data_IF_904843239744
#
_entry.id   IF_904843239744
#
_cell.length_a   1.000
_cell.length_b   1.000
_cell.length_c   1.000
_cell.angle_alpha   90.00
_cell.angle_beta   90.00
_cell.angle_gamma   90.00
#
_symmetry.space_group_name_H-M   'P 1'
#
loop_
_entity.id
_entity.type
_entity.pdbx_description
1 polymer ?
#
# COMPACT_ATOMS: atom_id res chain seq x y z
N UNK A 1 -46.47 22.34 -9.73
CA UNK A 1 -46.75 21.10 -10.11
C UNK A 1 -45.24 20.49 -10.01
N UNK A 2 -45.30 19.02 -9.34
CA UNK A 2 -44.12 18.76 -8.69
C UNK A 2 -43.45 18.09 -9.55
N UNK A 3 -41.64 17.55 -9.74
CA UNK A 3 -41.48 16.92 -9.86
C UNK A 3 -40.98 16.23 -11.74
N UNK A 4 -39.74 15.93 -12.13
CA UNK A 4 -38.63 14.63 -11.33
C UNK A 4 -37.28 15.45 -11.89
N UNK A 5 -36.19 15.93 -11.21
CA UNK A 5 -34.93 14.46 -10.83
C UNK A 5 -34.56 13.94 -11.89
N UNK A 6 -33.40 13.85 -13.13
CA UNK A 6 -32.39 12.78 -12.96
C UNK A 6 -31.02 13.60 -12.93
N UNK A 7 -30.08 13.46 -11.80
CA UNK A 7 -29.04 13.93 -11.24
C UNK A 7 -28.02 12.62 -12.40
N UNK A 8 -26.96 13.47 -12.89
CA UNK A 8 -25.88 13.36 -13.84
C UNK A 8 -24.91 12.65 -12.81
N UNK A 9 -24.13 11.53 -12.60
CA UNK A 9 -23.78 10.76 -11.48
C UNK A 9 -22.22 11.61 -11.61
N UNK A 10 -21.50 11.82 -10.10
CA UNK A 10 -20.20 11.89 -10.36
C UNK A 10 -19.16 10.81 -10.61
N UNK A 11 -18.78 11.47 -11.76
CA UNK A 11 -17.59 10.22 -12.45
C UNK A 11 -16.82 10.77 -13.04
N UNK A 12 -16.00 11.86 -12.16
CA UNK A 12 -14.45 12.73 -12.62
C UNK A 12 -13.82 13.20 -11.57
N UNK A 13 -13.53 12.06 -10.43
CA UNK A 13 -12.01 12.43 -9.87
C UNK A 13 -11.36 11.19 -9.29
N UNK A 14 -11.00 11.00 -10.52
CA UNK A 14 -9.69 9.57 -10.27
C UNK A 14 -8.74 9.33 -11.45
N UNK A 15 -8.68 10.63 -11.31
CA UNK A 15 -7.00 11.37 -12.11
C UNK A 15 -6.08 11.94 -11.70
N UNK A 16 -5.58 11.68 -10.73
CA UNK A 16 -4.59 11.95 -10.02
C UNK A 16 -4.39 11.47 -9.05
N UNK A 17 -2.81 10.91 -8.61
CA UNK A 17 -2.24 10.46 -7.82
C UNK A 17 -2.85 9.44 -6.82
N UNK A 18 -3.31 8.58 -6.58
CA UNK A 18 -3.89 7.96 -5.00
C UNK A 18 -3.40 8.60 -4.09
N UNK A 19 -3.25 9.54 -3.43
CA UNK A 19 -3.04 9.83 -2.28
C UNK A 19 -4.14 9.06 -1.64
N UNK A 20 -4.09 7.55 -0.73
CA UNK A 20 -4.36 7.38 0.21
C UNK A 20 -5.10 8.72 1.04
N UNK A 21 -6.99 8.47 0.90
CA UNK A 21 -7.44 9.37 2.34
C UNK A 21 -6.75 9.25 3.63
N UNK A 22 -6.35 9.41 4.25
CA UNK A 22 -6.06 9.22 5.71
C UNK A 22 -6.73 9.40 6.39
N UNK A 23 -8.27 8.65 6.58
CA UNK A 23 -8.85 8.46 7.54
C UNK A 23 -8.54 7.73 8.68
N UNK A 24 -7.23 8.46 9.66
CA UNK A 24 -7.45 8.09 10.47
C UNK A 24 -7.97 9.63 11.26
N UNK A 25 -8.63 10.17 12.30
CA UNK A 25 -9.33 11.13 12.22
C UNK A 25 -7.91 11.86 13.31
N UNK A 26 -6.88 12.15 13.08
CA UNK A 26 -5.78 13.26 13.46
C UNK A 26 -6.34 14.23 14.53
N UNK A 27 -7.10 15.01 15.30
CA UNK A 27 -6.22 16.12 15.40
C UNK A 27 -5.00 16.69 14.83
N UNK A 28 -5.34 17.96 14.53
CA UNK A 28 -4.39 18.91 13.83
C UNK A 28 -2.43 18.71 14.53
N UNK A 29 -2.59 18.13 15.69
CA UNK A 29 -1.82 18.07 16.49
C UNK A 29 -1.09 16.64 16.90
N UNK A 30 -1.62 15.54 16.23
CA UNK A 30 -1.39 13.94 16.40
C UNK A 30 -1.55 13.26 17.18
N UNK A 31 -2.30 13.77 18.23
CA UNK A 31 -3.08 12.86 19.78
C UNK A 31 -3.96 12.10 19.63
N UNK A 32 -4.33 11.33 20.23
CA UNK A 32 -5.22 9.87 19.74
C UNK A 32 -5.79 9.74 21.40
N UNK A 33 -7.12 10.13 21.65
CA UNK A 33 -7.56 9.44 22.84
C UNK A 33 -8.31 8.62 22.70
N UNK A 34 -8.41 7.95 23.90
CA UNK A 34 -9.08 6.78 24.47
C UNK A 34 -10.55 6.89 24.11
N UNK A 35 -11.25 5.92 23.63
CA UNK A 35 -12.39 5.85 23.53
C UNK A 35 -12.61 4.50 24.30
N UNK A 36 -14.18 4.86 25.59
CA UNK A 36 -14.55 3.48 25.88
C UNK A 36 -15.41 2.60 24.67
N UNK A 37 -15.19 1.19 24.74
CA UNK A 37 -16.07 0.38 23.58
C UNK A 37 -14.91 -0.42 22.96
N UNK A 38 -15.36 -0.34 21.56
CA UNK A 38 -14.26 -1.17 20.54
C UNK A 38 -13.30 -0.71 19.97
N UNK A 39 -12.12 -0.79 20.52
CA UNK A 39 -10.92 0.00 20.01
C UNK A 39 -10.51 0.28 18.59
N UNK A 40 -10.61 1.70 18.02
CA UNK A 40 -10.52 1.76 16.78
C UNK A 40 -9.01 1.44 16.13
N UNK A 41 -8.71 1.27 15.01
CA UNK A 41 -7.50 0.83 13.94
C UNK A 41 -6.78 1.67 13.69
N UNK A 42 -5.82 1.80 14.13
CA UNK A 42 -4.45 2.67 14.30
C UNK A 42 -3.42 2.09 13.06
N UNK A 43 -3.28 2.76 12.02
CA UNK A 43 -2.23 2.25 11.07
C UNK A 43 -0.94 3.26 11.63
N UNK A 44 0.39 2.86 11.64
CA UNK A 44 1.89 3.12 11.66
C UNK A 44 2.36 2.90 10.42
N UNK A 45 2.77 3.67 9.61
CA UNK A 45 3.66 3.11 8.94
C UNK A 45 5.31 2.85 9.40
N UNK A 46 6.00 1.73 8.28
CA UNK A 46 7.02 1.27 9.39
C UNK A 46 7.97 2.46 9.12
N UNK A 47 9.12 1.82 10.44
CA UNK A 47 9.90 2.99 10.41
C UNK A 47 9.48 4.46 10.91
N UNK A 48 8.44 4.83 11.29
CA UNK A 48 7.47 6.17 11.65
C UNK A 48 7.31 6.03 12.94
N UNK A 49 7.20 6.94 13.75
CA UNK A 49 6.36 7.06 15.05
C UNK A 49 4.71 7.00 14.81
N UNK A 50 4.89 6.08 16.09
CA UNK A 50 2.88 6.28 16.13
C UNK A 50 2.60 7.85 16.49
N UNK A 51 1.01 7.47 15.91
CA UNK A 51 0.82 9.17 17.08
C UNK A 51 0.77 8.89 18.44
N UNK A 52 0.84 10.07 18.91
CA UNK A 52 1.09 10.19 20.66
C UNK A 52 -0.67 9.45 21.22
N UNK A 53 -0.82 8.06 21.72
CA UNK A 53 -1.53 7.54 22.19
C UNK A 53 -1.94 8.30 23.67
N UNK A 54 -3.32 8.90 23.84
CA UNK A 54 -3.81 9.32 25.31
C UNK A 54 -4.50 8.37 26.25
N UNK A 55 -3.98 8.53 27.49
CA UNK A 55 -4.69 7.52 28.35
C UNK A 55 -5.63 8.08 28.89
N UNK A 56 -6.72 8.81 28.84
CA UNK A 56 -7.84 9.15 28.39
C UNK A 56 -8.95 9.99 27.62
N UNK A 57 -10.10 9.66 27.46
CA UNK A 57 -11.12 10.25 26.75
C UNK A 57 -11.32 11.74 27.01
N UNK A 58 -11.42 12.18 25.25
CA UNK A 58 -11.63 13.87 25.43
C UNK A 58 -12.02 14.88 26.43
N UNK A 59 -13.34 14.24 26.69
CA UNK A 59 -14.20 14.72 27.63
C UNK A 59 -13.29 14.80 28.91
N UNK A 60 -12.43 13.98 30.01
CA UNK A 60 -11.99 13.95 30.71
C UNK A 60 -10.95 15.13 30.89
N UNK A 61 -9.91 14.26 29.74
CA UNK A 61 -9.24 15.72 29.48
C UNK A 61 -9.04 17.05 29.48
N UNK A 62 -10.78 17.44 29.76
CA UNK A 62 -10.83 19.03 30.10
C UNK A 62 -11.00 18.95 31.63
N UNK A 63 -10.81 18.07 32.31
CA UNK A 63 -11.42 17.91 33.64
C UNK A 63 -10.71 17.51 34.49
N UNK A 64 -10.27 18.84 35.78
CA UNK A 64 -9.50 18.62 36.59
C UNK A 64 -9.33 17.21 37.19
N UNK A 65 -8.47 16.23 37.50
CA UNK A 65 -8.37 15.41 38.15
C UNK A 65 -7.87 14.76 39.16
N UNK A 66 -7.41 14.35 40.19
CA UNK A 66 -6.67 14.95 41.09
C UNK A 66 -5.87 12.73 41.17
N UNK A 67 -4.61 13.08 41.96
CA UNK A 67 -3.87 11.87 41.83
C UNK A 67 -3.63 10.65 40.72
N UNK A 68 -3.76 11.69 39.32
CA UNK A 68 -3.59 10.44 38.64
C UNK A 68 -2.85 9.76 38.09
N UNK A 69 -3.09 8.30 37.93
CA UNK A 69 -1.77 7.10 37.54
C UNK A 69 -1.96 6.03 36.43
N UNK A 70 -1.45 5.75 35.50
CA UNK A 70 -1.30 5.70 34.11
C UNK A 70 -0.39 4.40 34.55
N UNK A 71 -1.16 3.05 33.44
CA UNK A 71 -0.11 1.74 33.79
C UNK A 71 -0.71 1.67 31.72
N UNK A 72 0.31 1.11 31.29
CA UNK A 72 0.30 0.80 30.20
C UNK A 72 0.87 -0.65 29.61
N UNK A 73 0.01 -1.48 29.30
CA UNK A 73 0.23 -2.41 28.60
C UNK A 73 0.48 -2.79 27.36
N UNK A 74 1.21 -3.54 27.03
CA UNK A 74 1.68 -3.58 25.02
C UNK A 74 0.96 -5.11 24.44
N UNK A 75 1.14 -4.90 23.18
CA UNK A 75 0.77 -6.16 22.41
C UNK A 75 1.41 -7.76 23.17
N UNK A 76 2.41 -7.46 23.82
CA UNK A 76 2.66 -8.89 24.11
C UNK A 76 1.91 -9.65 25.69
N UNK A 77 1.41 -8.34 26.15
CA UNK A 77 0.67 -8.98 27.48
C UNK A 77 2.19 -7.84 28.91
N UNK A 78 2.94 -7.14 28.40
CA UNK A 78 3.66 -6.96 29.50
C UNK A 78 3.75 -5.49 29.52
N UNK A 79 4.08 -5.15 31.08
CA UNK A 79 3.62 -3.78 31.12
C UNK A 79 4.59 -2.97 30.45
N UNK A 80 4.11 -2.00 30.21
CA UNK A 80 5.16 -1.46 29.41
C UNK A 80 6.15 -0.06 30.23
N UNK A 81 7.35 0.09 30.03
CA UNK A 81 8.27 1.31 30.62
C UNK A 81 9.01 1.10 29.39
N UNK A 82 9.47 2.75 29.61
CA UNK A 82 9.90 3.83 28.45
C UNK A 82 11.90 2.72 28.18
N UNK A 83 11.60 2.89 26.86
CA UNK A 83 12.81 2.45 26.35
C UNK A 83 13.34 3.21 25.30
N UNK A 84 14.66 2.62 24.33
CA UNK A 84 14.94 3.29 23.34
C UNK A 84 13.44 3.51 22.05
N UNK A 85 12.25 2.72 22.34
CA UNK A 85 11.47 2.66 20.96
C UNK A 85 9.92 3.37 21.90
N UNK A 86 10.13 3.23 22.92
CA UNK A 86 8.78 3.55 23.69
C UNK A 86 9.03 4.73 24.96
N UNK A 87 8.04 5.54 24.13
CA UNK A 87 8.37 6.86 25.14
C UNK A 87 7.08 7.06 26.04
N UNK A 88 7.03 7.02 27.16
CA UNK A 88 5.95 7.03 28.10
C UNK A 88 6.14 8.61 28.83
N UNK A 89 5.09 9.41 29.07
CA UNK A 89 5.05 10.92 29.70
C UNK A 89 4.33 10.37 31.38
N UNK A 90 4.76 11.11 32.10
CA UNK A 90 4.54 11.32 33.60
C UNK A 90 2.75 11.73 33.24
N UNK A 91 2.05 12.01 32.17
CA UNK A 91 0.55 12.64 31.73
C UNK A 91 0.13 11.70 30.84
N UNK A 92 1.03 10.26 31.08
CA UNK A 92 0.02 8.74 30.78
C UNK A 92 0.21 8.97 29.10
N UNK A 93 0.95 9.79 28.28
CA UNK A 93 0.95 9.74 27.08
C UNK A 93 2.11 8.89 26.66
N UNK A 94 1.43 7.68 25.95
CA UNK A 94 2.29 7.02 24.82
C UNK A 94 3.00 7.12 23.14
N UNK A 95 3.79 6.90 22.89
CA UNK A 95 4.28 6.92 21.63
C UNK A 95 5.14 6.04 21.46
N UNK A 96 5.44 4.94 20.39
CA UNK A 96 6.07 4.28 20.13
C UNK A 96 6.74 4.88 18.53
N UNK A 97 8.28 4.48 18.73
CA UNK A 97 9.51 5.36 17.87
C UNK A 97 9.35 3.55 17.09
N UNK A 98 10.21 4.02 15.47
CA UNK A 98 10.10 3.41 14.78
C UNK A 98 9.44 1.80 14.56
N UNK A 99 8.49 2.14 14.21
CA UNK A 99 7.27 0.95 14.81
C UNK A 99 7.81 0.13 13.51
N UNK A 100 8.02 -0.91 13.60
CA UNK A 100 7.87 -3.12 13.10
C UNK A 100 6.95 -3.63 13.54
N UNK A 101 6.73 -4.60 12.29
CA UNK A 101 6.01 -5.45 12.28
C UNK A 101 5.33 -5.91 13.97
N UNK A 102 6.26 -6.45 14.64
CA UNK A 102 5.81 -7.70 16.09
C UNK A 102 5.42 -6.32 16.85
N UNK A 103 5.98 -5.06 16.81
CA UNK A 103 4.92 -4.19 17.58
C UNK A 103 3.44 -3.56 17.90
N UNK A 104 3.00 -4.38 16.38
CA UNK A 104 1.83 -4.32 16.29
C UNK A 104 0.45 -5.47 17.85
N UNK A 105 -0.67 -4.54 17.34
CA UNK A 105 -1.23 -5.36 18.41
C UNK A 105 -1.84 -4.28 19.72
N UNK A 106 -2.85 -5.33 20.58
CA UNK A 106 -3.06 -4.37 21.53
C UNK A 106 -2.54 -3.59 22.49
N UNK A 107 -2.90 -2.37 22.49
CA UNK A 107 -2.29 -1.47 23.29
C UNK A 107 -3.12 -1.33 24.53
N UNK A 108 -3.30 -1.29 25.68
CA UNK A 108 -4.50 -1.17 26.74
C UNK A 108 -3.92 -0.24 27.56
N UNK A 109 -4.46 0.66 28.06
CA UNK A 109 -3.97 2.23 29.27
C UNK A 109 -5.23 1.85 30.32
N UNK A 110 -5.02 2.14 31.41
CA UNK A 110 -5.41 1.36 32.95
C UNK A 110 -5.22 3.56 33.06
N UNK A 111 -6.07 4.18 33.15
CA UNK A 111 -6.18 5.39 34.04
C UNK A 111 -7.08 5.21 35.88
N UNK A 112 -6.23 5.55 36.69
CA UNK A 112 -6.65 5.83 37.72
C UNK A 112 -6.15 6.87 38.42
N UNK A 113 -7.73 7.29 38.84
CA UNK A 113 -7.52 9.06 39.42
C UNK A 113 -8.29 9.32 40.41
N UNK A 114 -8.58 9.96 41.45
CA UNK A 114 -9.21 10.29 43.16
C UNK A 114 -10.38 11.40 42.58
N UNK A 115 -11.59 11.40 43.01
CA UNK A 115 -12.42 11.93 42.81
C UNK A 115 -12.99 12.52 44.87
N UNK A 116 -12.44 13.73 44.96
CA UNK A 116 -12.93 13.91 46.69
C UNK A 116 -13.43 14.62 46.69
N UNK A 117 -14.39 14.65 47.47
CA UNK A 117 -15.74 15.43 48.04
C UNK A 117 -14.73 16.73 49.29
N UNK A 118 -14.89 17.65 48.38
CA UNK A 118 -14.38 18.93 49.17
C UNK A 118 -15.26 18.95 50.56
N UNK A 119 -16.42 18.47 50.87
CA UNK A 119 -16.75 18.74 52.06
C UNK A 119 -16.40 17.89 53.06
N UNK A 120 -16.37 16.40 52.45
CA UNK A 120 -16.30 15.87 53.74
C UNK A 120 -14.74 15.38 53.95
N UNK A 121 -13.85 15.41 52.70
CA UNK A 121 -12.74 14.91 52.45
C UNK A 121 -12.61 13.22 52.28
N UNK A 122 -13.71 12.75 51.54
CA UNK A 122 -14.09 11.07 51.16
C UNK A 122 -13.61 11.28 49.85
N UNK A 123 -12.76 10.59 50.06
CA UNK A 123 -11.44 10.05 48.50
C UNK A 123 -12.54 8.82 47.88
N UNK A 124 -12.66 8.87 46.90
CA UNK A 124 -13.11 7.59 45.63
C UNK A 124 -12.23 7.81 44.49
N UNK A 125 -11.40 6.14 44.43
CA UNK A 125 -10.58 6.04 43.45
C UNK A 125 -11.85 5.04 42.22
N UNK A 126 -11.34 6.18 41.18
CA UNK A 126 -12.19 5.99 39.71
C UNK A 126 -11.15 5.44 38.98
N UNK A 127 -11.31 3.86 38.28
CA UNK A 127 -10.44 3.56 37.42
C UNK A 127 -11.15 3.04 35.83
N UNK A 128 -10.50 3.87 34.87
CA UNK A 128 -10.56 3.79 33.83
C UNK A 128 -9.61 3.23 32.87
N UNK A 129 -10.08 1.90 31.53
CA UNK A 129 -9.64 1.19 30.90
C UNK A 129 -9.89 1.99 29.29
N UNK A 130 -8.80 1.92 28.69
CA UNK A 130 -9.04 2.09 27.19
C UNK A 130 -7.84 1.41 26.28
N UNK A 131 -8.80 0.95 25.08
CA UNK A 131 -8.13 0.02 24.50
C UNK A 131 -7.41 0.39 22.75
N UNK A 132 -6.16 0.43 22.27
CA UNK A 132 -5.86 0.71 21.12
C UNK A 132 -5.26 0.07 20.33
N UNK A 133 -5.69 0.16 18.90
CA UNK A 133 -5.55 -1.75 18.42
C UNK A 133 -4.71 -1.40 17.25
N UNK A 134 -3.35 -1.19 17.27
CA UNK A 134 -1.98 -0.52 16.44
C UNK A 134 -1.70 -1.48 15.31
N UNK A 135 -1.53 -1.57 13.90
CA UNK A 135 -1.10 -2.35 13.02
C UNK A 135 0.16 -1.39 12.27
N UNK A 136 0.94 -2.38 12.05
CA UNK A 136 2.01 -1.60 10.97
C UNK A 136 1.37 -1.77 9.68
N UNK A 137 1.71 -1.14 8.50
CA UNK A 137 1.33 -0.57 7.25
C UNK A 137 2.63 -0.55 6.53
N UNK A 138 2.72 -1.07 5.31
CA UNK A 138 3.60 -0.18 4.35
C UNK A 138 2.46 0.48 3.12
N UNK A 139 3.57 0.83 1.85
CA UNK A 139 2.12 1.01 0.84
C UNK A 139 2.86 -0.36 -0.22
N UNK A 140 1.94 -0.88 -0.85
CA UNK A 140 2.42 -1.71 -1.78
C UNK A 140 3.59 -1.46 -2.49
N UNK A 141 4.32 -2.20 -2.97
CA UNK A 141 4.99 -2.07 -4.07
C UNK A 141 4.23 -2.87 -5.57
N UNK A 142 4.62 -2.10 -6.68
CA UNK A 142 4.13 -1.90 -7.82
C UNK A 142 4.87 -2.57 -9.40
N UNK A 143 4.53 -2.48 -9.61
CA UNK A 143 4.66 -2.51 -11.38
C UNK A 143 3.29 -2.68 -12.20
N UNK A 144 3.53 -2.15 -13.21
CA UNK A 144 2.57 -2.15 -14.63
C UNK A 144 2.55 -3.12 -15.50
N UNK A 145 1.56 -3.48 -15.66
CA UNK A 145 1.15 -4.39 -16.80
C UNK A 145 0.71 -3.45 -18.25
N UNK A 146 1.21 -3.24 -19.05
CA UNK A 146 1.17 -2.69 -20.43
C UNK A 146 0.51 -3.38 -21.23
N UNK A 147 0.08 -2.92 -22.51
CA UNK A 147 -0.52 -3.56 -23.50
C UNK A 147 -0.57 -2.14 -25.05
N UNK A 148 0.34 -2.67 -26.17
CA UNK A 148 -0.04 -1.36 -26.92
C UNK A 148 -0.59 -2.43 -28.56
N UNK A 149 -1.08 -1.92 -29.70
CA UNK A 149 -1.34 -2.44 -30.62
C UNK A 149 -0.74 -1.69 -32.06
N UNK A 150 0.28 -2.23 -32.28
CA UNK A 150 0.99 -1.82 -33.78
C UNK A 150 -0.06 -2.16 -34.99
N UNK A 151 -0.24 -1.30 -35.75
CA UNK A 151 -0.08 -2.15 -37.36
C UNK A 151 0.68 -2.59 -37.87
N UNK A 152 0.61 -3.80 -39.19
CA UNK A 152 1.38 -4.19 -39.72
C UNK A 152 1.32 -4.64 -41.36
N UNK A 153 1.98 -5.04 -42.08
CA UNK A 153 1.62 -5.38 -43.35
C UNK A 153 1.45 -6.76 -43.24
N UNK A 154 1.71 -7.65 -42.86
CA UNK A 154 1.84 -9.36 -42.52
C UNK A 154 2.26 -9.62 -41.34
N UNK A 155 1.04 -10.72 -40.50
CA UNK A 155 1.84 -11.56 -40.03
C UNK A 155 2.35 -12.33 -40.78
N UNK A 156 2.96 -12.63 -41.27
CA UNK A 156 3.89 -13.99 -41.96
C UNK A 156 5.01 -12.89 -42.51
N UNK A 157 6.42 -13.04 -41.90
CA UNK A 157 7.77 -12.62 -41.89
C UNK A 157 8.61 -12.31 -40.60
N UNK A 158 10.15 -11.80 -40.92
CA UNK A 158 10.61 -11.54 -39.85
C UNK A 158 10.67 -10.32 -39.48
N UNK A 159 10.01 -9.53 -39.80
CA UNK A 159 9.85 -7.71 -39.73
C UNK A 159 9.63 -7.81 -38.43
N UNK A 160 8.35 -8.68 -37.85
CA UNK A 160 7.53 -8.30 -36.64
C UNK A 160 8.33 -8.94 -36.10
N UNK A 161 9.47 -9.50 -35.73
CA UNK A 161 10.54 -10.02 -34.29
C UNK A 161 11.43 -8.72 -34.87
N UNK A 162 12.19 -8.30 -35.88
CA UNK A 162 13.11 -7.32 -35.62
C UNK A 162 12.64 -6.10 -35.18
N UNK A 163 11.10 -5.49 -35.65
CA UNK A 163 10.27 -4.71 -34.84
C UNK A 163 10.33 -4.53 -33.15
N UNK A 164 9.91 -5.96 -32.64
CA UNK A 164 9.63 -6.44 -31.41
C UNK A 164 10.88 -5.83 -30.63
N UNK A 165 12.06 -6.30 -30.83
CA UNK A 165 13.31 -6.36 -30.58
C UNK A 165 13.50 -5.36 -30.26
N UNK A 166 12.93 -4.13 -31.16
CA UNK A 166 13.97 -2.53 -31.55
C UNK A 166 12.97 -2.25 -30.02
N UNK A 167 11.63 -2.16 -30.33
CA UNK A 167 10.66 -1.18 -29.70
C UNK A 167 11.08 -1.91 -28.23
N UNK A 168 11.19 -2.86 -27.66
CA UNK A 168 11.94 -3.63 -26.22
C UNK A 168 12.98 -2.65 -25.96
N UNK A 169 14.17 -2.87 -26.29
CA UNK A 169 15.44 -1.72 -26.33
C UNK A 169 14.90 -0.08 -26.06
N UNK A 170 13.85 0.28 -26.99
CA UNK A 170 13.92 1.36 -26.72
C UNK A 170 13.09 2.11 -25.09
N UNK A 171 11.81 1.20 -25.35
CA UNK A 171 11.34 1.14 -23.54
C UNK A 171 12.26 1.18 -22.57
N UNK A 172 13.38 -0.32 -22.89
CA UNK A 172 14.11 -0.65 -21.54
C UNK A 172 14.91 1.11 -21.55
N UNK A 173 15.58 1.61 -22.24
CA UNK A 173 16.13 2.57 -22.44
C UNK A 173 15.64 3.93 -21.68
N UNK A 174 14.24 4.12 -22.33
CA UNK A 174 13.61 5.25 -21.45
C UNK A 174 13.31 5.45 -20.54
N UNK A 175 13.42 4.25 -19.79
CA UNK A 175 13.23 3.90 -17.75
C UNK A 175 14.42 3.41 -16.93
N UNK A 176 16.03 3.06 -17.68
CA UNK A 176 16.89 2.84 -17.41
C UNK A 176 17.38 3.25 -16.29
N UNK A 177 17.84 4.63 -16.62
CA UNK A 177 18.37 5.57 -15.29
C UNK A 177 17.35 5.47 -13.86
N UNK A 178 16.18 5.22 -14.32
CA UNK A 178 15.04 4.88 -13.13
C UNK A 178 15.32 3.48 -12.55
N UNK A 179 16.25 2.74 -12.61
CA UNK A 179 16.32 1.39 -11.95
C UNK A 179 15.14 0.42 -12.38
N UNK A 180 14.36 0.82 -13.40
CA UNK A 180 13.32 0.10 -13.74
C UNK A 180 13.65 -0.74 -15.17
N UNK A 181 12.99 -1.97 -15.46
CA UNK A 181 13.02 -2.26 -16.83
C UNK A 181 11.74 -2.73 -17.37
N UNK A 182 11.99 -3.42 -18.41
CA UNK A 182 10.96 -4.13 -19.35
C UNK A 182 11.16 -5.64 -19.03
N UNK A 183 9.81 -6.61 -18.11
CA UNK A 183 10.02 -7.56 -18.09
C UNK A 183 8.76 -8.13 -19.01
N UNK A 184 8.89 -9.57 -19.30
CA UNK A 184 7.41 -10.79 -19.72
C UNK A 184 7.26 -10.20 -21.10
N UNK A 185 8.17 -9.37 -22.28
CA UNK A 185 7.50 -8.62 -23.16
C UNK A 185 7.26 -10.08 -24.33
N UNK A 186 5.67 -9.79 -24.57
CA UNK A 186 5.33 -10.77 -25.49
C UNK A 186 4.74 -10.23 -26.85
N UNK A 187 4.75 -11.01 -27.70
CA UNK A 187 3.80 -10.43 -28.76
C UNK A 187 3.04 -11.37 -29.30
N UNK A 188 1.86 -10.30 -30.12
CA UNK A 188 0.85 -12.02 -30.81
C UNK A 188 0.47 -10.73 -32.60
N UNK A 189 -0.36 -11.57 -33.65
CA UNK A 189 -0.36 -11.19 -34.62
C UNK A 189 -1.40 -11.37 -35.38
N UNK A 190 -2.33 -10.32 -35.04
CA UNK A 190 -4.13 -10.85 -35.70
C UNK A 190 -4.61 -10.15 -36.59
N UNK A 191 -5.54 -10.78 -37.68
CA UNK A 191 -6.33 -10.01 -38.34
C UNK A 191 -7.10 -9.40 -37.87
N UNK A 192 -7.39 -7.85 -37.66
CA UNK A 192 -8.55 -7.41 -37.69
C UNK A 192 -9.29 -7.00 -38.89
N UNK A 193 -10.36 -6.77 -38.43
CA UNK A 193 -11.78 -6.22 -38.84
C UNK A 193 -12.13 -4.94 -38.96
N UNK A 194 -12.02 -3.88 -39.57
CA UNK A 194 -12.34 -2.64 -38.96
C UNK A 194 -13.47 -2.04 -39.84
N UNK A 195 -14.47 -1.76 -39.31
CA UNK A 195 -15.75 -1.24 -40.33
C UNK A 195 -15.00 0.16 -40.99
N UNK A 196 -15.42 -0.07 -42.16
CA UNK A 196 -15.65 1.13 -43.24
C UNK A 196 -13.54 0.88 -43.83
N UNK A 197 -12.73 0.07 -43.12
CA UNK A 197 -11.84 0.21 -43.24
C UNK A 197 -11.11 -1.42 -43.86
N UNK A 198 -11.90 -2.39 -43.71
CA UNK A 198 -11.85 -3.68 -44.40
C UNK A 198 -10.34 -4.26 -43.04
N UNK A 199 -9.82 -5.75 -44.23
CA UNK A 199 -8.60 -6.27 -43.09
C UNK A 199 -7.53 -5.71 -42.82
N UNK A 200 -6.89 -5.52 -41.34
CA UNK A 200 -5.63 -5.04 -41.21
C UNK A 200 -5.19 -6.05 -40.68
N UNK A 201 -3.76 -6.36 -40.20
CA UNK A 201 -2.93 -6.93 -39.63
C UNK A 201 -2.51 -6.20 -38.16
N UNK A 202 -2.84 -6.77 -36.95
CA UNK A 202 -1.78 -5.68 -35.80
C UNK A 202 -1.01 -6.65 -35.19
N UNK A 203 -0.06 -5.80 -34.96
CA UNK A 203 0.50 -6.70 -33.34
C UNK A 203 0.17 -6.06 -31.87
N UNK A 204 -0.61 -6.85 -31.16
CA UNK A 204 -0.88 -6.75 -29.44
C UNK A 204 0.50 -7.33 -28.95
N UNK A 205 0.81 -6.38 -28.31
CA UNK A 205 2.35 -6.39 -27.91
C UNK A 205 1.87 -6.62 -26.07
N UNK A 206 2.34 -7.19 -25.31
CA UNK A 206 1.69 -6.73 -23.70
C UNK A 206 3.14 -7.50 -23.35
N UNK A 207 3.80 -5.99 -22.18
CA UNK A 207 4.73 -6.34 -21.30
C UNK A 207 4.43 -5.79 -19.99
N UNK A 208 5.49 -6.08 -18.76
CA UNK A 208 5.49 -5.15 -17.31
C UNK A 208 6.83 -4.54 -17.47
N UNK A 209 6.50 -3.66 -16.74
CA UNK A 209 7.63 -2.53 -16.31
C UNK A 209 7.44 -2.91 -15.06
N UNK A 210 8.82 -3.13 -14.20
CA UNK A 210 8.92 -3.55 -12.75
C UNK A 210 10.44 -2.43 -12.44
N UNK A 211 9.79 -2.26 -11.18
CA UNK A 211 10.71 -1.10 -10.41
C UNK A 211 12.33 -1.81 -10.01
N UNK A 212 12.23 -3.09 -10.09
CA UNK A 212 13.50 -3.45 -9.36
C UNK A 212 14.64 -4.25 -10.39
N UNK A 213 15.11 -3.25 -11.19
CA UNK A 213 15.83 -3.91 -11.88
C UNK A 213 17.46 -4.53 -11.77
N UNK A 214 18.34 -5.17 -12.16
CA UNK A 214 19.53 -5.21 -12.09
C UNK A 214 20.15 -4.23 -10.80
N UNK A 215 20.73 -4.04 -9.88
CA UNK A 215 21.05 -3.50 -9.37
C UNK A 215 20.09 -1.89 -8.45
N UNK A 216 19.20 -2.10 -8.58
CA UNK A 216 17.61 -1.45 -8.00
C UNK A 216 18.14 -0.85 -6.59
N UNK A 217 18.89 -1.74 -5.69
CA UNK A 217 19.31 -1.46 -4.52
C UNK A 217 20.14 0.09 -4.04
N UNK A 218 20.80 0.42 -5.33
CA UNK A 218 22.05 1.10 -5.24
C UNK A 218 21.29 2.96 -5.17
N UNK A 219 20.15 3.03 -6.29
CA UNK A 219 19.09 3.76 -6.05
C UNK A 219 19.05 4.13 -4.52
N UNK A 220 18.58 3.56 -3.66
CA UNK A 220 18.61 3.51 -2.05
C UNK A 220 19.40 4.22 -1.41
N UNK A 221 20.52 4.57 -1.96
CA UNK A 221 21.62 5.71 -0.86
C UNK A 221 21.77 4.97 0.74
N UNK A 222 21.14 3.76 0.49
CA UNK A 222 21.58 3.27 2.08
C UNK A 222 20.61 3.23 2.78
N UNK A 223 18.99 3.80 2.24
CA UNK A 223 17.80 3.73 3.34
C UNK A 223 17.42 2.46 3.77
N UNK A 224 17.29 2.40 4.59
CA UNK A 224 16.60 0.87 5.34
C UNK A 224 15.31 0.39 4.61
N UNK A 225 14.13 1.51 3.96
CA UNK A 225 13.48 1.41 3.77
C UNK A 225 13.22 2.34 2.07
N UNK A 226 13.83 1.51 1.18
CA UNK A 226 13.53 1.95 -0.18
C UNK A 226 12.26 2.02 -0.79
N UNK A 227 10.96 2.01 -0.25
CA UNK A 227 9.54 2.04 -0.79
C UNK A 227 9.66 3.06 -1.69
N UNK A 228 9.67 4.39 -1.27
CA UNK A 228 9.77 5.59 -1.68
C UNK A 228 10.56 6.16 -2.48
N UNK A 229 11.45 5.66 -3.11
CA UNK A 229 12.52 5.34 -4.20
C UNK A 229 11.71 4.66 -5.25
N UNK A 230 11.39 3.52 -5.25
CA UNK A 230 11.33 2.35 -5.99
C UNK A 230 9.86 3.19 -6.17
N UNK A 231 8.98 3.41 -5.55
CA UNK A 231 7.62 3.80 -6.06
C UNK A 231 7.47 5.02 -6.85
N UNK A 232 8.41 6.07 -6.30
CA UNK A 232 8.29 7.17 -7.06
C UNK A 232 9.42 6.97 -8.53
N UNK A 233 10.34 6.17 -8.73
CA UNK A 233 10.87 5.61 -9.85
C UNK A 233 9.99 4.80 -10.91
N UNK A 234 8.90 4.34 -10.23
CA UNK A 234 8.18 3.06 -11.30
C UNK A 234 6.64 4.13 -11.96
N UNK A 235 6.34 4.89 -11.06
CA UNK A 235 5.48 6.02 -11.11
C UNK A 235 6.25 7.32 -12.41
N UNK A 236 7.09 7.55 -12.22
CA UNK A 236 8.16 8.44 -13.69
C UNK A 236 8.28 7.36 -14.80
N UNK A 237 8.49 6.11 -14.66
CA UNK A 237 8.85 5.09 -15.58
C UNK A 237 7.55 4.97 -16.77
N UNK A 238 6.33 4.80 -15.63
CA UNK A 238 4.91 4.96 -16.09
C UNK A 238 4.74 6.14 -17.03
N UNK A 239 4.68 7.16 -16.53
CA UNK A 239 4.76 8.37 -17.73
C UNK A 239 5.25 8.46 -18.51
N UNK A 240 6.92 8.04 -18.89
CA UNK A 240 7.80 8.19 -19.79
C UNK A 240 7.28 7.52 -20.74
N UNK A 241 6.66 6.33 -20.86
CA UNK A 241 6.06 5.41 -21.65
C UNK A 241 5.01 5.76 -22.18
N UNK A 242 3.86 6.03 -20.96
CA UNK A 242 2.80 7.05 -21.44
C UNK A 242 2.98 8.10 -22.35
N UNK A 243 3.76 9.22 -21.99
CA UNK A 243 4.79 10.05 -23.08
C UNK A 243 5.10 9.78 -24.39
N UNK A 244 5.57 8.48 -24.64
CA UNK A 244 6.18 7.99 -25.66
C UNK A 244 5.03 7.36 -27.02
N UNK A 245 4.39 6.45 -25.83
CA UNK A 245 3.43 6.44 -27.19
C UNK A 245 2.29 7.15 -27.47
N UNK A 246 2.15 8.42 -26.62
CA UNK A 246 1.43 9.36 -26.76
C UNK A 246 1.99 10.16 -27.73
N UNK A 247 3.28 10.83 -27.76
CA UNK A 247 3.91 11.27 -28.79
C UNK A 247 4.23 10.13 -30.35
N UNK A 248 3.98 9.06 -30.57
CA UNK A 248 3.37 8.49 -31.17
C UNK A 248 1.96 8.80 -32.35
N UNK A 249 1.26 8.94 -31.59
CA UNK A 249 0.11 9.11 -31.95
C UNK A 249 0.02 10.60 -32.43
N UNK A 250 0.30 11.37 -31.62
CA UNK A 250 0.22 13.15 -31.94
C UNK A 250 1.77 13.07 -33.20
N UNK A 251 2.35 12.46 -33.98
CA UNK A 251 3.11 12.89 -34.78
C UNK A 251 2.74 12.06 -36.08
N UNK A 252 1.69 11.13 -35.86
CA UNK A 252 0.59 10.35 -37.15
C UNK A 252 -0.58 11.58 -36.92
N UNK A 253 -0.93 11.87 -36.27
CA UNK A 253 -2.15 13.03 -36.63
C UNK A 253 -1.50 14.39 -37.16
N UNK A 254 0.09 14.65 -36.99
CA UNK A 254 -0.05 16.01 -37.13
C UNK A 254 0.59 15.92 -38.73
N UNK A 255 0.84 14.71 -39.06
CA UNK A 255 1.91 14.47 -40.17
C UNK A 255 1.43 14.52 -41.27
N UNK A 256 -0.10 14.81 -41.92
CA UNK A 256 -0.18 14.29 -42.44
C UNK A 256 0.21 14.14 -44.10
N UNK A 257 0.99 15.30 -44.21
CA UNK A 257 1.82 14.60 -45.28
C UNK A 257 3.00 14.02 -46.09
N UNK A 258 3.26 12.87 -45.40
CA UNK A 258 3.99 11.41 -45.11
C UNK A 258 3.40 10.59 -45.71
N UNK A 259 3.99 9.85 -46.13
CA UNK A 259 3.59 8.36 -46.66
C UNK A 259 3.35 7.50 -45.12
N UNK A 260 2.40 6.93 -44.94
CA UNK A 260 2.41 6.04 -43.60
C UNK A 260 2.94 5.06 -43.58
N UNK A 261 3.87 5.18 -42.08
CA UNK A 261 4.44 3.93 -41.98
C UNK A 261 3.95 2.79 -41.96
N UNK A 262 4.55 1.78 -42.82
CA UNK A 262 3.46 0.44 -42.44
C UNK A 262 3.51 -0.26 -41.01
N UNK A 263 4.68 -0.06 -40.41
CA UNK A 263 4.21 0.05 -38.81
C UNK A 263 3.91 0.65 -37.79
N UNK A 264 2.45 1.35 -37.46
CA UNK A 264 2.82 2.52 -36.74
C UNK A 264 1.65 1.85 -35.11
N UNK A 265 2.24 3.01 -34.18
CA UNK A 265 1.32 3.09 -32.88
C UNK A 265 -0.38 2.94 -33.18
N UNK A 266 -1.45 2.32 -33.23
CA UNK A 266 -3.06 2.35 -32.76
C UNK A 266 -3.12 3.08 -31.83
N UNK A 267 -4.02 4.92 -32.29
CA UNK A 267 -4.19 5.38 -31.44
C UNK A 267 -5.32 4.77 -30.06
N UNK A 268 -5.20 5.29 -29.21
CA UNK A 268 -5.62 4.90 -28.02
C UNK A 268 -5.76 3.39 -27.57
N UNK A 269 -4.50 2.33 -28.23
CA UNK A 269 -4.41 1.19 -27.75
C UNK A 269 -3.59 0.89 -26.54
N UNK A 270 -2.91 2.27 -25.99
CA UNK A 270 -2.52 1.94 -24.58
C UNK A 270 -3.64 1.85 -23.86
N UNK A 271 -3.36 0.18 -23.03
CA UNK A 271 -3.42 -0.14 -21.85
C UNK A 271 -2.89 -0.38 -20.82
N UNK A 272 -2.22 0.45 -19.47
CA UNK A 272 -2.08 0.89 -18.68
C UNK A 272 -2.76 -0.02 -16.82
N UNK A 273 -2.10 -1.25 -16.79
CA UNK A 273 -2.56 -2.09 -15.18
C UNK A 273 -1.82 -2.33 -14.15
N UNK A 274 -2.52 -1.33 -13.07
CA UNK A 274 -1.31 -1.36 -11.88
C UNK A 274 -1.54 -2.58 -11.17
N UNK A 275 -0.26 -3.22 -10.83
CA UNK A 275 0.10 -4.80 -10.24
C UNK A 275 0.49 -4.68 -8.77
N UNK A 276 -0.10 -4.67 -7.45
CA UNK A 276 0.21 -4.35 -6.37
C UNK A 276 1.12 -5.52 -6.08
N UNK A 277 1.67 -5.57 -4.88
CA UNK A 277 2.58 -6.67 -4.36
C UNK A 277 2.67 -5.89 -2.88
N UNK A 278 3.01 -7.54 -1.68
CA UNK A 278 3.10 -6.65 -1.01
C UNK A 278 4.36 -7.75 0.34
N UNK A 279 4.96 -6.93 0.48
CA UNK A 279 6.10 -7.65 0.69
C UNK A 279 6.33 -9.09 1.90
N UNK A 280 6.69 -9.94 1.79
CA UNK A 280 6.02 -10.83 3.00
C UNK A 280 6.36 -10.51 4.68
N UNK A 281 5.14 -11.27 5.09
CA UNK A 281 4.64 -10.47 6.40
C UNK A 281 3.25 -10.08 6.59
N UNK A 282 3.25 -9.30 5.13
CA UNK A 282 1.76 -8.02 4.84
C UNK A 282 0.62 -8.59 4.21
N UNK A 283 0.05 -8.31 4.05
CA UNK A 283 -1.00 -8.47 2.81
C UNK A 283 -1.87 -7.36 2.71
N UNK A 284 -3.25 -7.11 1.75
CA UNK A 284 -4.54 -6.52 1.77
C UNK A 284 -5.76 -6.70 2.36
N UNK A 285 -6.02 -6.91 2.73
CA UNK A 285 -7.98 -6.56 3.29
C UNK A 285 -8.26 -5.99 3.61
N UNK A 286 -9.27 -5.33 2.12
CA UNK A 286 -10.25 -4.11 2.31
C UNK A 286 -10.94 -4.32 3.18
N UNK A 287 -11.87 -5.47 3.67
CA UNK A 287 -13.13 -5.96 4.40
C UNK A 287 -12.39 -5.50 6.04
N UNK A 288 -11.37 -6.49 6.27
CA UNK A 288 -10.57 -6.04 8.01
C UNK A 288 -9.89 -4.35 8.07
N UNK A 289 -9.47 -4.13 6.79
CA UNK A 289 -8.75 -2.88 7.17
C UNK A 289 -9.49 -1.49 5.73
N UNK A 290 -10.36 -1.13 6.06
CA UNK A 290 -10.91 -0.58 5.26
C UNK A 290 -10.11 1.37 5.22
N UNK A 291 -9.83 1.46 6.37
CA UNK A 291 -9.40 2.70 6.22
C UNK A 291 -7.69 2.75 5.87
N UNK A 292 -7.28 1.90 5.42
CA UNK A 292 -6.31 1.73 4.55
C UNK A 292 -6.28 0.32 3.62
N UNK A 293 -7.38 0.12 2.77
CA UNK A 293 -7.77 -0.78 2.08
C UNK A 293 -7.00 -0.60 0.68
N UNK A 294 -5.97 0.30 0.43
CA UNK A 294 -5.12 -0.02 -0.63
C UNK A 294 -3.66 -0.16 -0.36
N UNK A 295 -3.43 -0.20 1.12
CA UNK A 295 -2.27 -0.37 1.87
C UNK A 295 -1.97 -1.97 1.88
N UNK A 296 -0.52 -2.41 2.41
CA UNK A 296 -0.04 -3.78 2.65
C UNK A 296 0.10 -3.67 4.10
N UNK A 297 -1.08 -4.28 5.00
CA UNK A 297 -0.74 -4.02 6.46
C UNK A 297 -0.32 -5.60 6.73
N UNK A 298 -0.06 -5.16 8.11
CA UNK A 298 0.95 -6.86 8.28
C UNK A 298 -0.14 -7.89 8.86
N UNK A 299 0.68 -8.74 8.58
CA UNK A 299 -0.24 -10.03 9.25
C UNK A 299 -0.76 -10.64 10.32
N UNK A 300 -1.57 -11.03 10.61
CA UNK A 300 -2.54 -10.77 12.18
C UNK A 300 -2.06 -12.60 12.75
N UNK A 301 -1.50 -12.53 13.84
CA UNK A 301 -1.55 -13.98 14.15
C UNK A 301 -2.28 -14.74 13.65
N UNK A 302 -2.06 -16.43 13.91
CA UNK A 302 -2.54 -17.10 13.30
C UNK A 302 -2.62 -16.83 11.63
N UNK A 303 -2.36 -15.58 10.83
CA UNK A 303 -1.46 -16.09 9.78
C UNK A 303 -0.29 -15.62 9.44
N UNK A 304 -0.13 -16.07 7.71
CA UNK A 304 1.59 -15.12 7.30
C UNK A 304 1.59 -14.93 6.15
N UNK A 305 2.10 -14.50 5.64
CA UNK A 305 2.50 -13.86 4.08
C UNK A 305 4.45 -14.63 3.64
N UNK A 306 4.61 -15.61 2.67
CA UNK A 306 5.74 -15.99 2.79
C UNK A 306 6.42 -15.60 1.54
N UNK A 307 5.30 -14.90 0.26
CA UNK A 307 6.02 -14.19 -1.03
C UNK A 307 5.50 -13.00 -1.36
N UNK A 308 5.80 -12.50 -2.70
CA UNK A 308 5.27 -10.86 -2.86
C UNK A 308 3.86 -11.02 -2.80
N UNK A 309 3.09 -11.52 -2.88
CA UNK A 309 1.33 -12.28 -3.11
C UNK A 309 0.87 -10.64 -1.71
N UNK A 310 -0.37 -10.58 -2.18
CA UNK A 310 -1.52 -9.64 -1.53
C UNK A 310 -2.20 -10.00 -0.35
N UNK A 311 -2.16 -11.47 -0.03
CA UNK A 311 -2.97 -12.14 0.45
C UNK A 311 -2.26 -12.83 1.88
N UNK A 312 -2.62 -12.66 3.08
CA UNK A 312 -2.12 -13.65 4.49
C UNK A 312 -3.11 -14.51 4.81
N UNK A 313 -2.14 -15.41 4.27
CA UNK A 313 -2.25 -17.09 4.80
C UNK A 313 -2.63 -17.79 5.97
N UNK A 314 -3.78 -18.37 6.02
CA UNK A 314 -3.86 -18.77 7.52
C UNK A 314 -3.28 -20.09 7.75
N UNK A 315 -2.10 -19.59 8.92
CA UNK A 315 -1.15 -20.40 9.52
C UNK A 315 -1.80 -20.22 11.53
N UNK A 316 -2.65 -21.40 11.99
CA UNK A 316 -3.09 -21.35 13.36
C UNK A 316 -1.80 -21.15 14.21
N UNK A 317 -0.37 -22.12 13.83
CA UNK A 317 0.49 -22.28 14.79
C UNK A 317 1.48 -20.90 14.81
N UNK A 318 1.61 -19.84 14.20
CA UNK A 318 1.85 -18.52 13.86
C UNK A 318 1.35 -17.92 15.33
N UNK A 319 1.93 -16.93 16.31
CA UNK A 319 1.27 -16.07 17.32
C UNK A 319 2.14 -14.73 17.38
N UNK A 320 2.77 -14.46 15.87
CA UNK A 320 3.66 -12.72 15.53
C UNK A 320 2.42 -12.18 14.77
N UNK A 321 2.91 -11.24 14.86
CA UNK A 321 2.48 -10.35 13.56
C UNK A 321 3.36 -10.22 12.86
N UNK A 322 3.09 -10.50 11.37
CA UNK A 322 4.39 -10.24 10.12
C UNK A 322 4.83 -11.55 10.03
N UNK A 323 3.92 -12.57 10.33
CA UNK A 323 5.06 -13.93 10.42
C UNK A 323 5.28 -14.37 8.29
N UNK A 324 6.34 -15.25 7.68
CA UNK A 324 6.96 -14.82 6.53
C UNK A 324 7.16 -16.29 6.42
N UNK A 325 6.61 -17.58 7.11
CA UNK A 325 6.52 -18.76 6.75
C UNK A 325 5.52 -19.31 8.34
N UNK A 326 5.08 -20.31 7.97
CA UNK A 326 4.15 -21.17 8.65
C UNK A 326 5.20 -22.16 8.66
N UNK A 327 5.47 -22.23 10.22
CA UNK A 327 6.01 -23.58 11.23
C UNK A 327 5.30 -24.72 10.53
N UNK A 328 5.49 -25.95 9.91
CA UNK A 328 5.55 -27.49 9.76
C UNK A 328 5.32 -28.12 11.34
N UNK A 329 4.40 -28.50 12.21
CA UNK A 329 3.93 -29.28 13.11
C UNK A 329 4.87 -30.55 12.18
N UNK A 330 6.49 -31.00 13.13
CA UNK A 330 6.59 -32.32 13.17
C UNK A 330 5.77 -33.23 13.64
N UNK A 331 4.73 -33.58 13.53
CA UNK A 331 3.88 -34.67 13.96
C UNK A 331 5.20 -35.98 13.23
N UNK A 332 6.50 -36.12 13.59
CA UNK A 332 6.91 -37.22 13.87
C UNK A 332 8.21 -37.22 15.42
N UNK A 333 7.38 -37.09 16.64
CA UNK A 333 7.54 -37.54 17.63
C UNK A 333 7.41 -39.18 18.09
N UNK A 334 7.91 -40.03 17.73
CA UNK A 334 6.87 -41.32 18.31
C UNK A 334 7.02 -41.29 19.82
N UNK A 335 6.07 -41.57 20.25
CA UNK A 335 5.36 -41.77 22.12
C UNK A 335 6.79 -42.88 21.95
N UNK A 336 7.71 -42.96 22.70
CA UNK A 336 8.39 -43.66 23.38
C UNK A 336 7.89 -44.14 24.76
N UNK A 337 7.70 -45.50 24.89
CA UNK A 337 6.53 -45.90 25.69
C UNK A 337 7.35 -45.74 27.63
#
# INVERSE_FOLDING_TARGET
>A
VMRTWVLLPAVLWCLTGVRCPRSTLFNAKGFLYGKTGQPEKIYVKLHQNSPVLICMDFKLSKKEIVDPTYLWIGPNENTLTGNNRINITKTGQLMVKDFLEPLSGLYTCTLSYKIVKAETQEEKTVKKRYDFMVFAYREPDYSYQMAVRFTTKSCIGRYNDAFFRMLKKILDNLISDLSCHVIEPSYKCHSVEIPEHGLIHELFIAFQVNPFAPGWKGACNGSVDCEDITNRNILQARNRIEEFFWSQAYIFYHNFNKTLPAMHFVDHSLQVVRLDSCRPGFGKDDGLHSNCASCCVVCSPATFSPDVGVICQTCVSVLIYGAKSCPTSNKNQPCED
#
